data_IF_575418289605
#
_entry.id   IF_575418289605
#
_cell.length_a   1.000
_cell.length_b   1.000
_cell.length_c   1.000
_cell.angle_alpha   90.00
_cell.angle_beta   90.00
_cell.angle_gamma   90.00
#
_symmetry.space_group_name_H-M   'P 1'
#
loop_
_entity.id
_entity.type
_entity.pdbx_description
1 polymer ?
#
# COMPACT_ATOMS: atom_id res chain seq x y z
N UNK A 1 9.03 -5.26 -14.29
CA UNK A 1 7.90 -5.23 -13.66
C UNK A 1 6.41 -4.42 -13.43
N UNK A 2 5.68 -5.03 -14.08
CA UNK A 2 4.62 -3.56 -13.63
C UNK A 2 3.84 -3.92 -12.41
N UNK A 3 3.49 -2.77 -11.81
CA UNK A 3 2.71 -2.54 -10.60
C UNK A 3 1.81 -1.44 -11.16
N UNK A 4 0.80 -2.46 -10.85
CA UNK A 4 -0.80 -2.07 -10.77
C UNK A 4 -1.77 -2.21 -9.22
N UNK A 5 -2.31 -0.63 -8.73
CA UNK A 5 -3.30 -0.76 -7.57
C UNK A 5 -4.54 -1.70 -8.08
N UNK A 6 -5.02 -2.12 -7.55
CA UNK A 6 -6.38 -2.30 -8.12
C UNK A 6 -7.51 -1.30 -7.42
N UNK A 7 -8.85 -1.03 -8.13
CA UNK A 7 -9.69 -0.18 -7.85
C UNK A 7 -9.66 0.44 -6.02
N UNK A 8 -10.00 -0.52 -5.33
CA UNK A 8 -10.33 -0.88 -3.94
C UNK A 8 -8.81 0.33 -3.34
N UNK A 9 -7.85 -0.15 -3.94
CA UNK A 9 -6.47 0.13 -3.15
C UNK A 9 -6.42 1.66 -3.63
N UNK A 10 -6.48 1.89 -4.62
CA UNK A 10 -6.42 2.97 -5.33
C UNK A 10 -7.22 4.04 -4.59
N UNK A 11 -8.83 3.73 -4.14
CA UNK A 11 -9.46 4.27 -3.50
C UNK A 11 -9.33 4.98 -2.12
N UNK A 12 -7.98 3.99 -1.40
CA UNK A 12 -7.86 3.90 -0.19
C UNK A 12 -6.85 4.95 0.11
N UNK A 13 -6.13 4.89 -1.22
CA UNK A 13 -4.66 6.09 -1.22
C UNK A 13 -4.98 7.61 -1.69
N UNK A 14 -6.44 7.74 -2.28
CA UNK A 14 -7.32 9.02 -2.59
C UNK A 14 -8.25 9.74 -1.02
N UNK A 15 -8.60 8.08 -0.05
CA UNK A 15 -8.96 9.01 1.02
C UNK A 15 -8.13 9.10 1.58
N UNK A 16 -6.87 8.09 2.04
CA UNK A 16 -5.92 9.01 2.89
C UNK A 16 -4.96 10.35 2.00
N UNK A 17 -4.84 10.58 1.42
CA UNK A 17 -4.52 11.51 0.72
C UNK A 17 -5.97 12.87 1.66
N UNK A 18 -6.63 12.79 0.88
CA UNK A 18 -7.43 13.94 1.28
C UNK A 18 -7.27 14.29 2.95
N UNK A 19 -7.76 13.38 3.48
CA UNK A 19 -7.91 13.19 4.96
C UNK A 19 -6.62 14.00 5.44
N UNK A 20 -5.37 13.92 4.84
CA UNK A 20 -4.28 14.47 5.09
C UNK A 20 -4.14 16.41 4.51
N UNK A 21 -4.73 16.26 3.63
CA UNK A 21 -4.65 17.31 3.29
C UNK A 21 -6.00 18.75 3.58
N UNK A 22 -6.51 17.81 4.49
CA UNK A 22 -7.80 18.85 4.95
C UNK A 22 -6.96 19.27 6.62
N UNK A 23 -6.23 18.42 6.90
CA UNK A 23 -5.37 18.73 7.84
C UNK A 23 -3.50 19.27 7.92
N UNK A 24 -3.13 19.19 7.01
CA UNK A 24 -1.98 19.71 6.48
C UNK A 24 -1.37 19.31 5.06
N UNK A 25 -1.94 20.34 4.23
CA UNK A 25 -0.92 19.65 2.71
C UNK A 25 0.03 19.07 2.45
N UNK A 26 1.27 19.93 3.30
CA UNK A 26 2.41 19.08 3.39
C UNK A 26 2.15 17.78 3.82
N UNK A 27 1.71 17.14 4.67
CA UNK A 27 1.62 16.15 5.11
C UNK A 27 1.08 14.76 3.85
N UNK A 28 -0.01 15.71 3.36
CA UNK A 28 -0.48 14.92 1.94
C UNK A 28 0.09 14.49 1.01
N UNK A 29 1.35 15.25 0.44
CA UNK A 29 2.89 14.95 -0.28
C UNK A 29 3.55 14.53 0.38
N UNK A 30 3.93 14.18 1.52
CA UNK A 30 4.84 13.25 2.07
C UNK A 30 4.30 12.03 2.31
N UNK A 31 2.94 12.00 2.49
CA UNK A 31 2.64 10.42 2.28
C UNK A 31 2.70 10.10 0.71
N UNK A 32 2.21 10.36 -0.45
CA UNK A 32 2.12 10.33 -1.50
C UNK A 32 3.85 10.10 -1.88
N UNK A 33 4.80 10.33 -1.50
CA UNK A 33 5.95 10.39 -1.52
C UNK A 33 5.88 9.31 -0.81
N UNK A 34 6.10 8.95 0.09
CA UNK A 34 6.30 7.88 0.91
C UNK A 34 5.57 6.49 0.09
N UNK A 35 4.19 6.76 -0.30
CA UNK A 35 3.89 5.40 -1.18
C UNK A 35 4.16 5.05 -2.53
N UNK A 36 4.68 6.22 -2.69
CA UNK A 36 6.28 5.97 -4.23
C UNK A 36 7.11 5.32 -3.68
N UNK A 37 8.10 5.70 -2.52
CA UNK A 37 9.33 5.17 -2.61
C UNK A 37 8.78 3.66 -2.00
N UNK A 38 7.37 3.00 -1.46
CA UNK A 38 7.40 1.81 -0.96
C UNK A 38 7.02 1.16 -2.25
N UNK A 39 6.79 1.65 -3.26
CA UNK A 39 6.52 0.90 -4.50
C UNK A 39 7.71 0.41 -5.44
N UNK A 40 9.06 1.27 -4.95
CA UNK A 40 10.20 1.29 -5.87
C UNK A 40 10.70 0.41 -4.79
N UNK A 41 11.02 0.02 -3.58
CA UNK A 41 11.15 -0.75 -2.59
C UNK A 41 10.92 -2.13 -2.91
N UNK A 42 9.72 -2.50 -3.15
CA UNK A 42 8.77 -3.60 -3.20
C UNK A 42 9.31 -4.02 -5.08
N UNK A 43 8.98 -3.28 -5.67
CA UNK A 43 9.66 -3.39 -7.02
C UNK A 43 10.61 -4.03 -7.42
N UNK A 44 12.18 -3.56 -6.46
CA UNK A 44 12.93 -4.10 -6.46
C UNK A 44 13.52 -5.25 -5.85
N UNK A 45 12.91 -5.67 -4.80
CA UNK A 45 12.75 -6.77 -4.06
C UNK A 45 11.72 -7.51 -3.67
N UNK A 46 10.83 -8.11 -4.72
CA UNK A 46 9.17 -7.95 -3.49
C UNK A 46 8.77 -9.47 -3.12
N UNK A 47 10.12 -10.40 -3.40
CA UNK A 47 10.48 -11.59 -2.07
C UNK A 47 10.93 -10.95 -0.39
N UNK A 48 11.21 -10.15 -0.28
CA UNK A 48 12.09 -9.76 0.79
C UNK A 48 11.25 -9.05 2.18
N UNK A 49 9.80 -8.77 1.90
CA UNK A 49 8.94 -8.55 2.52
C UNK A 49 8.37 -9.28 3.32
N UNK A 50 7.80 -9.52 4.12
CA UNK A 50 7.31 -10.50 5.12
C UNK A 50 5.90 -10.24 4.51
N UNK A 51 5.74 -12.25 4.65
CA UNK A 51 4.37 -12.22 4.29
C UNK A 51 3.41 -12.11 5.61
N UNK A 52 1.99 -12.10 4.62
CA UNK A 52 0.98 -11.13 5.26
C UNK A 52 -0.45 -11.95 4.85
N UNK A 53 -0.90 -12.77 5.38
CA UNK A 53 -1.67 -13.74 5.11
C UNK A 53 -1.48 -14.76 3.58
N UNK A 54 -2.36 -15.36 3.38
CA UNK A 54 -2.36 -16.36 2.05
C UNK A 54 -1.96 -15.65 0.94
N UNK A 55 -0.43 -16.01 -0.06
CA UNK A 55 -0.61 -15.30 -0.98
C UNK A 55 -0.23 -13.39 -0.75
N UNK A 56 -0.02 -13.07 -0.21
CA UNK A 56 0.38 -11.60 0.48
C UNK A 56 1.81 -11.26 1.05
N UNK A 57 1.89 -10.16 0.90
CA UNK A 57 3.17 -9.08 1.68
C UNK A 57 2.80 -8.63 1.80
N UNK A 58 3.39 -7.49 2.69
CA UNK A 58 2.85 -6.17 3.37
C UNK A 58 4.79 -5.67 3.72
N UNK A 59 4.22 -4.55 2.97
CA UNK A 59 5.24 -3.32 3.45
C UNK A 59 4.29 -2.34 4.31
N UNK A 60 5.37 -1.64 5.57
CA UNK A 60 4.69 -1.32 6.56
C UNK A 60 5.77 0.18 6.70
N UNK A 61 4.89 1.39 5.75
CA UNK A 61 5.02 2.49 6.01
C UNK A 61 5.80 3.18 6.96
N UNK A 62 7.10 3.60 6.69
CA UNK A 62 7.80 3.99 8.02
C UNK A 62 7.32 5.14 9.32
N UNK A 63 6.76 6.39 8.33
CA UNK A 63 6.17 7.16 9.10
C UNK A 63 4.47 7.59 9.09
N UNK A 64 3.93 6.82 8.61
CA UNK A 64 2.48 7.00 8.39
C UNK A 64 1.54 5.48 8.90
N UNK A 65 0.69 5.23 9.69
CA UNK A 65 0.06 4.47 9.77
C UNK A 65 -0.92 3.65 9.16
N UNK A 66 -0.30 3.19 7.82
CA UNK A 66 -0.39 2.13 6.59
C UNK A 66 0.25 1.26 6.48
N UNK A 67 -0.38 -0.05 5.73
CA UNK A 67 0.67 -0.78 5.66
C UNK A 67 -0.25 -1.14 4.05
N UNK A 68 1.21 -1.14 2.81
CA UNK A 68 1.12 -1.65 1.52
C UNK A 68 1.17 -2.89 1.15
N UNK A 69 -0.26 -3.95 1.02
CA UNK A 69 -0.51 -5.07 0.87
C UNK A 69 -0.16 -6.07 -0.31
N UNK A 70 0.57 -6.35 -0.68
CA UNK A 70 0.75 -6.44 -2.71
C UNK A 70 0.79 -8.20 -2.72
N UNK A 71 0.60 -8.66 -3.88
CA UNK A 71 0.76 -10.06 -4.07
C UNK A 71 1.66 -10.06 -5.67
N UNK A 72 1.89 -11.49 -5.97
CA UNK A 72 2.63 -11.05 -7.04
C UNK A 72 1.51 -12.24 -8.14
N UNK A 73 1.37 -11.48 -9.52
CA UNK A 73 0.67 -13.02 -10.25
C UNK A 73 1.81 -12.77 -11.39
N UNK A 74 2.22 -13.78 -11.87
CA UNK A 74 3.09 -13.82 -13.08
C UNK A 74 4.34 -12.78 -13.04
N UNK A 75 4.46 -11.90 -13.54
CA UNK A 75 5.00 -10.52 -13.81
C UNK A 75 4.43 -9.43 -13.39
N UNK A 76 3.21 -9.20 -12.53
CA UNK A 76 2.40 -8.55 -12.19
C UNK A 76 2.46 -8.03 -10.63
N UNK A 77 3.32 -7.22 -10.39
CA UNK A 77 2.89 -6.63 -8.86
C UNK A 77 1.58 -6.03 -8.56
N UNK A 78 0.85 -6.76 -8.05
CA UNK A 78 -0.43 -6.05 -7.52
C UNK A 78 -0.65 -5.46 -6.05
N UNK A 79 -0.95 -4.30 -5.98
CA UNK A 79 -1.16 -3.86 -5.04
C UNK A 79 -2.66 -3.91 -4.27
N UNK A 80 -3.18 -4.63 -3.32
CA UNK A 80 -4.14 -4.88 -3.09
C UNK A 80 -4.94 -4.26 -2.36
N UNK A 81 -3.66 -3.77 -1.52
CA UNK A 81 -4.68 -2.85 -0.63
C UNK A 81 -3.54 -1.89 0.42
N UNK A 82 -4.18 -0.50 0.43
CA UNK A 82 -2.88 0.68 1.28
C UNK A 82 -3.84 0.52 2.78
N UNK A 83 -3.68 -0.39 3.69
CA UNK A 83 -4.33 -0.75 5.01
C UNK A 83 -4.24 0.36 5.99
N UNK A 84 -5.04 1.46 6.49
CA UNK A 84 -4.70 1.93 7.58
C UNK A 84 -4.73 0.23 8.60
N UNK A 85 -3.45 0.96 9.69
CA UNK A 85 -3.42 -0.20 11.04
C UNK A 85 -4.32 -0.97 11.85
N UNK A 86 -5.26 0.57 11.66
CA UNK A 86 -6.99 0.31 12.75
C UNK A 86 -7.62 -0.37 11.78
N UNK A 87 -7.08 -1.10 10.88
CA UNK A 87 -8.37 -2.04 10.10
C UNK A 87 -8.63 -3.18 10.58
N UNK A 88 -9.68 -3.63 10.64
CA UNK A 88 -9.23 -5.44 10.67
C UNK A 88 -8.20 -5.70 10.11
N UNK A 89 -7.34 -6.87 10.31
CA UNK A 89 -6.57 -7.76 9.65
C UNK A 89 -7.42 -8.50 8.47
N UNK A 90 -7.06 -8.60 7.20
CA UNK A 90 -7.56 -9.47 6.27
C UNK A 90 -9.34 -9.09 5.61
N UNK A 91 -9.30 -7.94 5.87
CA UNK A 91 -10.30 -7.61 5.41
C UNK A 91 -9.94 -7.24 3.89
N UNK A 92 -9.39 -6.90 3.50
CA UNK A 92 -9.02 -6.96 1.90
C UNK A 92 -8.82 -8.27 0.97
N UNK A 93 -9.21 -9.32 2.17
CA UNK A 93 -8.93 -10.95 1.44
C UNK A 93 -9.82 -11.38 -0.17
N UNK A 94 -11.06 -10.39 0.45
CA UNK A 94 -11.75 -10.78 -1.05
C UNK A 94 -11.41 -10.21 -2.05
N UNK A 95 -10.46 -9.12 -2.18
CA UNK A 95 -10.14 -8.29 -3.54
C UNK A 95 -9.63 -9.20 -4.43
#
# INVERSE_FOLDING_TARGET
MEVRFNPEAAEEVETARQWYAERSPPAAEAFLVELDLAVERVREAPHRWPRYGKGARQYILPRFPFSMIYRMKAELLEVVAVAHHRRKPGYWKSR
#
